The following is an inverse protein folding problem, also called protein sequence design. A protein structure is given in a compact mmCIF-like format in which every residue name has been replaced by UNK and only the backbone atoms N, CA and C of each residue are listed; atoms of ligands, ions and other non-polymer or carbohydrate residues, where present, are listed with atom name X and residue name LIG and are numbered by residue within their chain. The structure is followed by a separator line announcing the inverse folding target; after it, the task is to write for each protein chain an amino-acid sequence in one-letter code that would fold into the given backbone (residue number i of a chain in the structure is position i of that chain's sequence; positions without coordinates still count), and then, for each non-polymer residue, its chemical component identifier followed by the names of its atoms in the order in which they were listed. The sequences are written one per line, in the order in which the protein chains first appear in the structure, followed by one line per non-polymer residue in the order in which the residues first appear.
data_IF_705566450761
#
_entry.id   IF_705566450761
#
_cell.length_a   1.000
_cell.length_b   1.000
_cell.length_c   1.000
_cell.angle_alpha   90.00
_cell.angle_beta   90.00
_cell.angle_gamma   90.00
#
_symmetry.space_group_name_H-M   'P 1'
#
loop_
_entity.id
_entity.type
_entity.pdbx_description
1 polymer ?
#
# COMPACT_ATOMS: atom_id res chain seq x y z
N UNK A 1 17.48 -14.26 -18.82
CA UNK A 1 15.81 -14.06 -18.87
C UNK A 1 15.49 -14.57 -17.36
N UNK A 2 14.84 -13.04 -16.80
CA UNK A 2 14.51 -13.78 -15.39
C UNK A 2 12.87 -14.24 -15.66
N UNK A 3 12.01 -15.45 -15.46
CA UNK A 3 10.89 -15.22 -15.55
C UNK A 3 9.55 -14.28 -15.26
N UNK A 4 8.44 -13.86 -16.23
CA UNK A 4 7.95 -13.10 -16.02
C UNK A 4 7.10 -12.89 -14.16
N UNK A 5 6.95 -14.06 -14.04
CA UNK A 5 6.64 -14.40 -12.65
C UNK A 5 7.33 -14.24 -11.71
N UNK A 6 8.57 -14.20 -12.14
CA UNK A 6 9.65 -13.72 -10.42
C UNK A 6 9.73 -11.81 -10.82
N UNK A 7 9.28 -11.61 -11.82
CA UNK A 7 9.46 -10.07 -12.41
C UNK A 7 8.21 -9.35 -11.10
N UNK A 8 7.24 -10.18 -11.53
CA UNK A 8 6.15 -9.79 -11.16
C UNK A 8 6.25 -10.30 -9.34
N UNK A 9 6.41 -11.22 -8.92
CA UNK A 9 6.78 -11.14 -7.31
C UNK A 9 7.63 -9.91 -6.36
N UNK A 10 8.66 -9.39 -7.56
CA UNK A 10 9.75 -9.17 -6.56
C UNK A 10 8.96 -7.32 -6.65
N UNK A 11 8.50 -7.10 -7.81
CA UNK A 11 7.68 -5.40 -7.58
C UNK A 11 6.00 -5.61 -6.93
N UNK A 12 5.51 -6.66 -6.89
CA UNK A 12 4.74 -7.15 -6.05
C UNK A 12 4.90 -6.74 -4.42
N UNK A 13 5.72 -7.56 -4.12
CA UNK A 13 6.58 -7.34 -3.06
C UNK A 13 6.91 -6.07 -2.48
N UNK A 14 7.77 -5.20 -3.38
CA UNK A 14 7.49 -3.88 -2.89
C UNK A 14 7.09 -3.09 -2.67
N UNK A 15 5.87 -3.19 -3.21
CA UNK A 15 4.80 -2.15 -3.33
C UNK A 15 3.88 -2.69 -1.67
N UNK A 16 3.65 -4.22 -1.51
CA UNK A 16 2.89 -4.17 -0.89
C UNK A 16 3.65 -3.86 0.77
N UNK A 17 5.12 -3.92 0.55
CA UNK A 17 5.67 -3.60 1.52
C UNK A 17 6.02 -2.26 1.78
N UNK A 18 5.95 -0.88 0.59
CA UNK A 18 6.02 -0.19 0.99
C UNK A 18 3.83 0.46 1.23
N UNK A 19 2.90 -0.21 1.29
CA UNK A 19 1.54 -0.20 1.39
C UNK A 19 1.81 -0.27 2.94
N UNK A 20 2.19 -1.73 3.03
CA UNK A 20 2.04 -2.04 5.03
C UNK A 20 2.94 -0.55 6.20
N UNK A 21 4.28 -0.10 5.35
CA UNK A 21 4.71 1.49 5.71
C UNK A 21 3.75 2.26 5.71
N UNK A 22 3.13 2.58 4.92
CA UNK A 22 2.17 3.95 4.68
C UNK A 22 0.75 3.98 5.39
N UNK A 23 0.40 2.50 5.78
CA UNK A 23 -0.46 2.02 6.03
C UNK A 23 -0.26 2.68 7.94
N UNK A 24 0.85 2.11 8.09
CA UNK A 24 1.29 2.36 9.99
C UNK A 24 1.59 3.47 9.88
N UNK A 25 2.51 4.42 9.12
CA UNK A 25 2.37 6.03 9.21
C UNK A 25 0.92 6.60 9.34
N UNK A 26 -0.10 6.41 8.38
CA UNK A 26 -0.92 7.16 7.96
C UNK A 26 -1.98 6.58 9.43
N UNK A 27 -2.25 5.63 10.20
CA UNK A 27 -2.89 5.09 11.23
C UNK A 27 -2.47 5.91 12.52
N UNK A 28 -0.83 5.28 12.26
CA UNK A 28 0.23 6.07 13.41
C UNK A 28 0.07 7.64 13.93
N UNK A 29 0.21 7.95 12.80
CA UNK A 29 0.01 9.84 12.22
C UNK A 29 -2.16 10.22 13.19
N UNK A 30 -2.59 9.18 13.00
CA UNK A 30 -4.22 9.89 13.11
C UNK A 30 -4.05 9.41 14.37
N UNK A 31 -3.65 8.44 14.80
CA UNK A 31 -3.79 8.04 16.33
C UNK A 31 -3.23 8.59 17.40
N UNK A 32 -1.90 9.13 17.03
CA UNK A 32 -0.87 10.01 17.68
C UNK A 32 -1.67 11.50 18.04
N UNK A 33 -2.59 12.25 16.75
CA UNK A 33 -3.35 13.32 16.86
C UNK A 33 -4.41 13.20 17.71
N UNK A 34 -5.31 12.06 17.48
CA UNK A 34 -5.96 11.74 18.49
C UNK A 34 -5.51 11.88 20.23
N UNK A 35 -4.58 11.40 20.33
CA UNK A 35 -3.95 10.98 21.96
C UNK A 35 -3.17 12.67 22.12
N UNK A 36 -2.84 13.39 21.34
CA UNK A 36 -2.10 14.49 21.82
C UNK A 36 -3.36 15.35 21.91
N UNK A 37 -4.50 15.73 21.84
CA UNK A 37 -5.86 16.43 21.29
C UNK A 37 -6.10 15.89 23.16
N UNK A 38 -6.61 14.39 22.84
CA UNK A 38 -6.85 13.90 24.60
C UNK A 38 -6.05 14.61 25.75
N UNK A 39 -4.77 14.83 25.59
CA UNK A 39 -3.73 15.05 26.47
C UNK A 39 -4.06 17.06 26.54
N UNK A 40 -4.18 17.32 25.51
CA UNK A 40 -4.40 18.65 25.74
C UNK A 40 -5.55 19.18 26.25
N UNK A 41 -6.69 18.21 26.31
CA UNK A 41 -8.43 18.71 26.62
C UNK A 41 -8.03 18.38 28.22
N UNK A 42 -7.19 17.04 28.54
CA UNK A 42 -7.21 17.07 29.98
C UNK A 42 -6.29 17.76 30.56
N UNK A 43 -5.63 18.30 30.15
CA UNK A 43 -4.61 19.17 30.86
C UNK A 43 -5.27 20.36 31.03
N UNK A 44 -6.41 21.26 30.06
CA UNK A 44 -7.16 22.12 30.26
C UNK A 44 -7.80 21.92 30.90
N UNK A 45 -8.29 20.87 32.01
CA UNK A 45 -9.88 20.21 32.47
C UNK A 45 -11.24 20.91 31.49
N UNK A 46 -11.09 20.76 30.05
CA UNK A 46 -12.00 21.27 29.33
C UNK A 46 -13.22 19.91 28.99
N UNK A 47 -14.35 20.43 30.07
CA UNK A 47 -15.16 19.82 29.98
C UNK A 47 -16.37 20.27 28.59
N UNK A 48 -17.48 19.55 28.62
CA UNK A 48 -18.12 19.80 27.96
C UNK A 48 -19.25 20.33 28.96
N UNK A 49 -20.01 21.70 28.28
CA UNK A 49 -21.00 22.09 28.62
C UNK A 49 -22.39 21.95 29.01
N UNK A 50 -22.80 20.77 28.24
CA UNK A 50 -23.70 20.09 28.21
C UNK A 50 -24.46 18.91 29.53
N UNK A 51 -22.84 17.84 29.08
CA UNK A 51 -22.99 16.94 29.59
C UNK A 51 -21.59 17.12 31.30
N UNK A 52 -20.88 17.65 30.98
CA UNK A 52 -20.09 17.68 32.25
C UNK A 52 -18.96 16.84 32.19
N UNK A 53 -19.18 15.58 31.23
CA UNK A 53 -17.92 15.33 30.55
C UNK A 53 -16.54 15.61 29.64
N UNK A 54 -15.71 15.38 30.26
CA UNK A 54 -14.14 15.38 29.72
C UNK A 54 -13.82 14.85 28.22
N UNK A 55 -14.04 15.70 27.25
CA UNK A 55 -14.26 15.06 25.50
C UNK A 55 -12.32 14.17 25.83
N UNK A 56 -11.57 14.29 26.19
CA UNK A 56 -10.49 13.48 26.30
C UNK A 56 -10.51 12.04 26.67
N UNK A 57 -11.26 11.50 27.53
CA UNK A 57 -12.14 10.51 27.61
C UNK A 57 -12.80 9.61 26.26
N UNK A 58 -13.42 10.37 25.36
CA UNK A 58 -13.67 9.62 23.84
C UNK A 58 -12.13 9.46 23.43
N UNK A 59 -11.62 10.93 22.98
CA UNK A 59 -10.83 11.18 22.29
C UNK A 59 -9.14 10.55 22.15
N UNK A 60 -9.48 10.00 23.48
CA UNK A 60 -8.19 9.18 23.98
C UNK A 60 -8.25 7.44 23.55
N UNK A 61 -9.20 6.61 23.64
CA UNK A 61 -9.41 5.26 22.98
C UNK A 61 -9.92 5.66 21.99
N UNK A 62 -10.48 6.72 21.19
CA UNK A 62 -10.19 7.10 19.77
C UNK A 62 -8.55 6.69 18.89
N UNK A 63 -8.17 7.33 19.43
CA UNK A 63 -6.45 7.38 19.38
C UNK A 63 -6.01 5.88 19.63
N UNK A 64 -6.04 5.50 20.68
CA UNK A 64 -5.72 3.70 20.81
C UNK A 64 -6.36 2.98 20.10
N UNK A 65 -7.75 3.33 19.45
CA UNK A 65 -7.99 2.49 18.84
C UNK A 65 -7.63 2.58 16.79
N UNK A 66 -7.46 3.78 16.59
CA UNK A 66 -6.52 3.87 15.13
C UNK A 66 -4.82 3.36 14.91
N UNK A 67 -4.11 3.33 16.49
CA UNK A 67 -3.10 2.74 16.31
C UNK A 67 -3.01 1.16 16.22
N UNK A 68 -4.16 0.35 17.30
CA UNK A 68 -4.35 -0.86 17.25
C UNK A 68 -4.65 -1.53 15.72
N UNK A 69 -5.51 -0.77 15.37
CA UNK A 69 -5.84 -1.31 13.72
C UNK A 69 -5.42 -0.65 12.65
N UNK A 70 -4.21 0.23 12.94
CA UNK A 70 -3.01 0.43 12.10
C UNK A 70 -1.56 -1.26 12.04
N UNK A 71 -1.87 -1.43 13.36
CA UNK A 71 -1.05 -2.92 13.58
C UNK A 71 -1.73 -3.85 13.24
N UNK A 72 -3.01 -4.13 13.53
CA UNK A 72 -3.68 -5.02 12.74
C UNK A 72 -3.36 -5.11 11.36
N UNK A 73 -4.14 -4.01 10.76
CA UNK A 73 -4.01 -3.81 9.22
C UNK A 73 -2.60 -4.57 8.59
N UNK A 74 -1.28 -3.86 9.28
CA UNK A 74 0.23 -4.15 9.03
C UNK A 74 0.50 -5.68 9.31
N UNK A 75 -0.20 -6.12 10.10
CA UNK A 75 -0.22 -8.03 10.17
C UNK A 75 -0.97 -8.37 9.22
N UNK A 76 -2.21 -8.05 9.32
CA UNK A 76 -3.17 -9.04 7.86
C UNK A 76 -2.68 -9.11 6.42
N UNK A 77 -2.19 -7.83 6.12
CA UNK A 77 -1.27 -7.66 5.08
C UNK A 77 -0.32 -8.73 4.74
N UNK A 78 -0.37 -9.75 3.71
CA UNK A 78 0.60 -10.60 3.40
C UNK A 78 1.94 -10.07 2.73
N UNK A 79 3.05 -10.25 3.11
CA UNK A 79 4.37 -9.77 2.97
C UNK A 79 4.73 -10.20 1.74
N UNK A 80 4.13 -11.92 1.48
CA UNK A 80 4.66 -12.09 -0.13
C UNK A 80 2.91 -12.28 -0.59
N UNK A 81 3.05 -11.73 -2.27
CA UNK A 81 2.15 -11.99 -3.30
C UNK A 81 2.71 -13.37 -3.90
N UNK A 82 1.96 -14.46 -3.50
CA UNK A 82 2.69 -16.20 -4.33
C UNK A 82 1.81 -16.34 -5.72
N UNK A 83 2.31 -16.02 -7.01
CA UNK A 83 1.45 -16.27 -8.32
C UNK A 83 0.78 -16.63 -8.24
N UNK A 84 0.93 -18.11 -8.07
CA UNK A 84 -0.07 -19.42 -8.28
C UNK A 84 -1.62 -19.37 -7.36
N UNK A 85 -1.43 -18.62 -5.75
CA UNK A 85 -2.18 -18.18 -5.57
C UNK A 85 -3.12 -16.82 -5.90
N UNK A 86 -2.57 -16.42 -6.65
CA UNK A 86 -3.10 -14.98 -7.47
C UNK A 86 -4.02 -15.59 -8.47
N UNK A 87 -3.66 -16.43 -9.49
CA UNK A 87 -4.15 -16.61 -10.77
C UNK A 87 -5.36 -17.82 -10.57
N UNK A 88 -5.39 -18.57 -8.83
CA UNK A 88 -6.52 -19.35 -8.59
C UNK A 88 -7.73 -18.29 -8.20
N UNK A 89 -7.17 -17.09 -7.72
CA UNK A 89 -8.18 -16.16 -7.49
C UNK A 89 -8.60 -15.16 -7.93
N UNK A 90 -8.16 -14.77 -9.16
CA UNK A 90 -8.68 -13.92 -10.45
C UNK A 90 -9.72 -14.68 -11.38
N UNK A 91 -9.01 -16.25 -11.69
CA UNK A 91 -10.16 -17.12 -12.11
C UNK A 91 -11.69 -17.15 -10.77
N UNK A 92 -11.50 -17.41 -9.66
CA UNK A 92 -12.47 -17.77 -9.25
C UNK A 92 -13.41 -16.74 -8.54
N UNK A 93 -12.77 -15.10 -8.38
CA UNK A 93 -13.39 -14.37 -8.34
C UNK A 93 -13.43 -13.05 -9.46
N UNK A 94 -12.83 -13.13 -10.58
CA UNK A 94 -13.00 -12.31 -11.20
C UNK A 94 -12.80 -11.00 -11.33
N UNK A 95 -12.29 -10.63 -9.85
CA UNK A 95 -11.48 -9.19 -9.49
C UNK A 95 -10.13 -8.91 -9.43
N UNK A 96 -10.07 -7.83 -10.29
CA UNK A 96 -8.45 -7.53 -9.79
C UNK A 96 -8.64 -6.67 -8.69
N UNK A 97 -7.64 -6.85 -8.30
CA UNK A 97 -7.27 -6.24 -6.94
C UNK A 97 -6.02 -4.97 -7.47
N UNK A 98 -6.42 -3.66 -6.87
CA UNK A 98 -5.76 -2.28 -7.24
C UNK A 98 -3.84 -2.66 -7.41
N UNK A 99 -3.56 -2.89 -6.41
CA UNK A 99 -2.07 -3.83 -6.46
C UNK A 99 -1.61 -4.76 -7.53
N UNK A 100 -2.92 -5.05 -8.45
CA UNK A 100 -2.69 -6.34 -9.48
C UNK A 100 -2.76 -5.76 -10.30
N UNK A 101 -3.82 -4.49 -10.64
CA UNK A 101 -3.89 -3.59 -11.82
C UNK A 101 -2.09 -2.82 -11.52
N UNK A 102 -1.86 -2.41 -10.65
CA UNK A 102 -0.59 -1.45 -11.01
C UNK A 102 0.83 -2.76 -11.06
N UNK A 103 1.23 -3.91 -10.46
CA UNK A 103 1.77 -5.01 -10.60
C UNK A 103 1.79 -5.46 -12.61
N UNK A 104 0.67 -5.43 -12.96
CA UNK A 104 1.02 -5.69 -14.72
C UNK A 104 0.82 -4.48 -15.33
N UNK A 105 0.53 -3.02 -14.95
CA UNK A 105 1.00 -2.12 -15.45
C UNK A 105 2.57 -1.64 -15.92
N UNK A 106 2.83 -2.21 -14.40
CA UNK A 106 4.82 -1.89 -14.66
C UNK A 106 5.29 -2.89 -15.22
N UNK A 107 4.87 -4.06 -15.53
CA UNK A 107 5.25 -5.36 -16.23
C UNK A 107 4.80 -4.84 -17.93
N UNK A 108 4.02 -4.69 -18.08
CA UNK A 108 3.77 -4.00 -19.28
C UNK A 108 4.39 -3.11 -19.98
N UNK A 109 4.76 -2.24 -18.65
CA UNK A 109 5.49 -0.96 -19.38
C UNK A 109 6.77 -1.33 -19.80
N UNK A 110 7.80 -2.68 -18.59
CA UNK A 110 8.60 -2.61 -19.13
C UNK A 110 9.06 -3.82 -19.67
N UNK A 111 8.24 -4.11 -20.09
CA UNK A 111 8.01 -4.77 -21.57
C UNK A 111 7.93 -4.20 -23.26
N UNK A 112 7.17 -2.46 -23.15
CA UNK A 112 7.21 -1.44 -23.82
C UNK A 112 9.01 -1.46 -24.04
N UNK A 113 9.28 -0.97 -22.82
CA UNK A 113 10.39 -0.07 -23.01
C UNK A 113 11.77 -0.93 -24.00
N UNK A 114 11.17 -2.90 -23.42
CA UNK A 114 12.84 -3.57 -23.96
C UNK A 114 12.06 -3.67 -25.37
N UNK A 115 10.84 -3.82 -25.84
CA UNK A 115 9.96 -3.81 -27.17
C UNK A 115 10.86 -2.63 -28.13
N UNK A 116 11.01 -1.65 -27.56
CA UNK A 116 11.38 0.05 -27.75
C UNK A 116 12.86 -0.55 -28.26
N UNK A 117 13.85 -0.68 -27.02
CA UNK A 117 15.10 -0.90 -27.41
C UNK A 117 15.25 -1.67 -28.36
N UNK A 118 14.44 -3.06 -28.72
CA UNK A 118 14.85 -3.90 -29.84
C UNK A 118 14.56 -3.36 -31.34
N UNK A 119 13.41 -2.64 -30.99
CA UNK A 119 13.23 -1.54 -32.46
C UNK A 119 13.92 -0.87 -33.05
N UNK A 120 14.63 0.09 -31.75
CA UNK A 120 15.50 0.85 -32.38
C UNK A 120 17.29 0.16 -32.49
N UNK A 121 17.49 -1.05 -32.20
CA UNK A 121 18.34 -1.69 -32.71
C UNK A 121 18.13 -2.60 -33.77
N UNK A 122 17.43 -2.48 -34.29
CA UNK A 122 16.74 -2.71 -35.43
C UNK A 122 16.96 -1.94 -36.40
N UNK A 123 16.40 -0.61 -36.48
CA UNK A 123 16.28 0.46 -37.50
C UNK A 123 17.68 0.56 -36.97
N UNK A 124 18.17 0.78 -36.56
CA UNK A 124 20.24 1.60 -36.58
C UNK A 124 20.54 0.52 -37.09
N UNK A 125 20.49 -1.30 -37.40
CA UNK A 125 20.70 -1.93 -38.48
C UNK A 125 20.13 -1.99 -39.47
N UNK A 126 19.21 -1.62 -39.80
CA UNK A 126 18.71 -1.53 -41.25
C UNK A 126 18.92 -0.20 -41.80
N UNK A 127 19.31 0.44 -41.03
CA UNK A 127 20.01 2.21 -41.64
C UNK A 127 21.81 2.03 -41.81
N UNK A 128 22.36 0.91 -41.59
CA UNK A 128 23.98 0.64 -41.65
C UNK A 128 24.10 -0.48 -42.66
N UNK A 129 23.12 -1.13 -43.39
CA UNK A 129 23.10 -1.55 -44.53
C UNK A 129 22.11 -1.67 -45.80
N UNK A 130 22.16 -0.87 -46.08
CA UNK A 130 21.09 -0.14 -47.52
C UNK A 130 21.68 -0.98 -48.77
#
# INVERSE_FOLDING_TARGET
MKSKKELFEQIAEKQLRTAKKVILIVFGCIGILFLILALGLWIADVRDAETGVMPSVIFAPMGAFFLILGGILYFALPVKMNYEKYEKRCEKYGAMNYYDMAAELMLQREQIRELEEKVEALEARISQNP
#
